data_IF_455490424749
#
_entry.id   IF_455490424749
#
_cell.length_a   1.000
_cell.length_b   1.000
_cell.length_c   1.000
_cell.angle_alpha   90.00
_cell.angle_beta   90.00
_cell.angle_gamma   90.00
#
_symmetry.space_group_name_H-M   'P 1'
#
loop_
_entity.id
_entity.type
_entity.pdbx_description
1 polymer ?
#
# COMPACT_ATOMS: atom_id res chain seq x y z
N UNK A 1 0.43 -7.59 -31.50
CA UNK A 1 1.67 -6.44 -30.64
C UNK A 1 0.57 -6.11 -29.68
N UNK A 2 0.59 -6.42 -28.15
CA UNK A 2 0.28 -5.33 -27.37
C UNK A 2 1.28 -4.66 -26.64
N UNK A 3 0.58 -3.39 -26.50
CA UNK A 3 1.77 -2.12 -25.87
C UNK A 3 1.17 -1.76 -24.80
N UNK A 4 1.95 -2.10 -23.71
CA UNK A 4 1.86 -1.41 -22.13
C UNK A 4 2.02 -0.14 -21.83
N UNK A 5 1.10 0.98 -21.35
CA UNK A 5 1.48 1.86 -20.76
C UNK A 5 0.82 2.19 -19.63
N UNK A 6 1.90 3.45 -19.15
CA UNK A 6 1.16 4.02 -17.54
C UNK A 6 -0.11 5.15 -17.89
N UNK A 7 -1.28 5.02 -17.11
CA UNK A 7 -2.06 6.07 -16.83
C UNK A 7 -2.02 5.91 -15.03
N UNK A 8 -3.00 7.26 -15.39
CA UNK A 8 -3.38 7.39 -13.86
C UNK A 8 -4.83 7.79 -13.60
N UNK A 9 -5.35 6.94 -12.69
CA UNK A 9 -6.58 6.94 -12.56
C UNK A 9 -7.15 8.21 -11.59
N UNK A 10 -7.96 9.15 -12.00
CA UNK A 10 -8.21 10.75 -11.25
C UNK A 10 -9.46 10.54 -12.03
N UNK A 11 -10.52 10.87 -11.03
CA UNK A 11 -12.19 11.49 -11.01
C UNK A 11 -13.02 10.05 -11.58
N UNK A 12 -12.27 9.09 -11.31
CA UNK A 12 -13.61 7.94 -11.95
C UNK A 12 -12.75 7.16 -13.53
N UNK A 13 -11.89 8.20 -13.84
CA UNK A 13 -11.52 8.16 -15.64
C UNK A 13 -9.64 7.79 -15.81
N UNK A 14 -9.56 6.87 -16.70
CA UNK A 14 -7.95 6.24 -16.66
C UNK A 14 -7.50 7.96 -17.85
N UNK A 15 -6.06 8.21 -17.33
CA UNK A 15 -5.61 8.97 -17.93
C UNK A 15 -4.13 9.00 -18.24
N UNK A 16 -4.31 8.57 -19.65
CA UNK A 16 -2.62 8.48 -19.90
C UNK A 16 -1.76 9.79 -20.00
N UNK A 17 -0.90 9.22 -19.81
CA UNK A 17 0.23 10.25 -19.76
C UNK A 17 0.36 10.85 -20.86
N UNK A 18 0.65 10.47 -21.81
CA UNK A 18 0.81 10.50 -23.50
C UNK A 18 -0.51 10.35 -24.04
N UNK A 19 -0.57 10.98 -25.19
CA UNK A 19 -1.97 10.60 -26.48
C UNK A 19 -1.50 9.17 -27.31
N UNK A 20 -2.37 8.59 -27.10
CA UNK A 20 -1.83 7.59 -28.17
C UNK A 20 -2.33 7.70 -30.05
N UNK A 21 -1.28 7.29 -30.60
CA UNK A 21 -1.76 8.14 -31.97
C UNK A 21 -2.83 6.64 -32.47
N UNK A 22 -4.10 6.04 -31.53
CA UNK A 22 -4.96 5.48 -32.45
C UNK A 22 -5.97 5.89 -33.21
N UNK A 23 -6.81 5.09 -34.04
CA UNK A 23 -7.63 6.03 -34.86
C UNK A 23 -9.09 6.48 -33.68
N UNK A 24 -9.96 7.05 -33.95
CA UNK A 24 -10.66 7.57 -33.65
C UNK A 24 -11.76 6.29 -33.80
N UNK A 25 -12.54 6.16 -32.66
CA UNK A 25 -13.16 4.70 -32.01
C UNK A 25 -12.66 3.20 -32.36
N UNK A 26 -11.50 3.37 -32.25
CA UNK A 26 -10.80 2.31 -31.79
C UNK A 26 -11.40 1.39 -30.60
N UNK A 27 -11.32 0.49 -30.59
CA UNK A 27 -11.56 -0.81 -29.67
C UNK A 27 -10.46 -1.15 -28.82
N UNK A 28 -10.17 -0.72 -27.38
CA UNK A 28 -9.32 -1.15 -26.57
C UNK A 28 -9.78 -2.33 -25.53
N UNK A 29 -8.56 -2.67 -25.09
CA UNK A 29 -9.22 -3.49 -24.21
C UNK A 29 -7.92 -2.97 -22.63
N UNK A 30 -8.65 -2.71 -21.71
CA UNK A 30 -8.26 -2.34 -20.63
C UNK A 30 -7.75 -3.69 -19.55
N UNK A 31 -6.52 -3.89 -19.19
CA UNK A 31 -5.84 -4.68 -18.05
C UNK A 31 -5.97 -3.56 -16.81
N UNK A 32 -5.92 -4.08 -15.78
CA UNK A 32 -5.56 -3.14 -14.37
C UNK A 32 -4.58 -4.27 -13.85
N UNK A 33 -3.65 -3.83 -13.54
CA UNK A 33 -2.88 -4.89 -12.20
C UNK A 33 -2.70 -4.12 -10.95
N UNK A 34 -3.42 -4.40 -10.57
CA UNK A 34 -3.54 -4.01 -9.08
C UNK A 34 -2.16 -4.87 -8.32
N UNK A 35 -1.24 -4.28 -7.74
CA UNK A 35 -0.60 -4.68 -7.14
C UNK A 35 -1.52 -5.79 -5.96
N UNK A 36 -1.05 -7.13 -6.13
CA UNK A 36 -1.65 -7.71 -4.92
C UNK A 36 -1.43 -7.05 -3.58
N UNK A 37 -2.66 -6.90 -2.98
CA UNK A 37 -2.58 -6.69 -1.63
C UNK A 37 -0.82 -7.24 -1.08
N UNK A 38 -0.35 -6.43 -0.03
CA UNK A 38 0.91 -6.53 0.64
C UNK A 38 1.17 -6.97 1.37
N UNK A 39 0.67 -8.48 0.78
CA UNK A 39 0.76 -9.59 1.85
C UNK A 39 2.08 -9.74 2.51
N UNK A 40 2.74 -9.62 1.74
CA UNK A 40 4.33 -9.71 2.47
C UNK A 40 5.08 -8.59 3.66
N UNK A 41 4.26 -7.35 3.18
CA UNK A 41 4.69 -6.18 4.51
C UNK A 41 3.44 -5.95 5.30
N UNK A 42 2.32 -6.73 4.99
CA UNK A 42 1.55 -6.33 6.53
C UNK A 42 2.11 -8.12 7.22
N UNK A 43 2.95 -9.28 6.45
CA UNK A 43 3.23 -10.37 7.31
C UNK A 43 4.49 -9.60 8.15
N UNK A 44 5.81 -9.06 7.65
CA UNK A 44 6.33 -8.41 8.46
C UNK A 44 6.20 -7.38 9.43
N UNK A 45 4.92 -6.56 8.99
CA UNK A 45 4.75 -5.71 9.97
C UNK A 45 3.78 -5.91 11.09
N UNK A 46 3.28 -7.55 10.97
CA UNK A 46 2.54 -8.19 12.17
C UNK A 46 3.59 -9.10 12.94
N UNK A 47 4.83 -9.47 12.08
CA UNK A 47 6.00 -10.27 12.93
C UNK A 47 6.68 -8.92 13.72
N UNK A 48 6.79 -7.96 12.81
CA UNK A 48 7.56 -6.95 14.39
C UNK A 48 6.92 -6.15 14.98
N UNK A 49 5.23 -5.71 15.16
CA UNK A 49 4.59 -5.43 16.21
C UNK A 49 4.84 -6.66 16.75
N UNK A 50 4.65 -7.66 17.05
CA UNK A 50 4.60 -8.96 18.22
C UNK A 50 5.93 -9.15 18.56
N UNK A 51 7.38 -8.78 17.74
CA UNK A 51 8.65 -8.94 18.41
C UNK A 51 8.61 -7.69 19.35
N UNK A 52 8.37 -6.30 19.01
CA UNK A 52 8.31 -4.79 19.49
C UNK A 52 7.65 -5.34 21.24
N UNK A 53 6.38 -5.65 20.61
CA UNK A 53 5.47 -5.73 22.28
C UNK A 53 5.91 -6.64 23.13
N UNK A 54 6.32 -8.07 22.99
CA UNK A 54 7.38 -8.70 23.50
C UNK A 54 8.60 -8.02 24.38
N UNK A 55 8.72 -7.21 23.57
CA UNK A 55 10.22 -6.32 24.60
C UNK A 55 9.33 -5.15 25.14
N UNK A 56 8.34 -4.17 25.00
CA UNK A 56 8.17 -3.23 25.06
C UNK A 56 6.91 -3.12 26.43
N UNK A 57 6.27 -4.84 26.45
CA UNK A 57 5.46 -5.22 27.91
C UNK A 57 6.48 -5.70 29.00
N UNK A 58 6.61 -4.58 29.55
CA UNK A 58 7.86 -4.98 31.09
C UNK A 58 7.55 -4.43 32.12
N UNK A 59 6.78 -4.48 32.82
CA UNK A 59 5.90 -3.81 33.65
C UNK A 59 7.12 -3.35 34.61
N UNK A 60 8.46 -3.38 34.51
CA UNK A 60 9.34 -3.21 35.39
C UNK A 60 9.72 -1.45 34.50
N UNK A 61 9.38 -1.25 33.37
CA UNK A 61 9.47 -0.03 32.84
C UNK A 61 8.77 0.79 32.78
N UNK A 62 7.85 0.63 33.88
CA UNK A 62 6.22 1.63 34.13
C UNK A 62 6.66 2.38 35.30
N UNK A 63 7.97 1.97 35.40
CA UNK A 63 8.38 2.62 36.63
C UNK A 63 7.62 4.61 37.06
N UNK A 64 7.89 5.11 36.14
CA UNK A 64 7.86 6.49 35.97
C UNK A 64 6.12 6.59 36.04
N UNK A 65 5.48 5.55 35.66
CA UNK A 65 3.90 5.96 35.41
C UNK A 65 3.04 5.55 36.71
N UNK A 66 4.06 4.92 38.10
CA UNK A 66 3.92 4.63 39.26
C UNK A 66 4.21 5.67 39.98
N UNK A 67 4.88 6.26 39.49
CA UNK A 67 5.72 7.47 40.54
C UNK A 67 4.88 8.80 40.31
N UNK A 68 3.87 8.87 39.52
CA UNK A 68 2.90 10.10 39.06
C UNK A 68 1.72 9.80 39.88
N UNK A 69 1.28 8.86 40.16
CA UNK A 69 0.27 8.72 40.95
C UNK A 69 0.95 8.58 42.81
N UNK A 70 1.59 8.79 42.96
CA UNK A 70 2.10 9.26 44.65
C UNK A 70 1.89 11.10 45.14
#
# INVERSE_FOLDING_TARGET
MSTTLEAIYEDGLLRLARPLPLPSRSRVTVTVETPEEDTERQHWLAASEAALRKTWDNPADDVFNEMLTK
#
